data_IF_706324116427
#
_entry.id   IF_706324116427
#
_cell.length_a   1.000
_cell.length_b   1.000
_cell.length_c   1.000
_cell.angle_alpha   90.00
_cell.angle_beta   90.00
_cell.angle_gamma   90.00
#
_symmetry.space_group_name_H-M   'P 1'
#
loop_
_entity.id
_entity.type
_entity.pdbx_description
1 polymer ?
#
# COMPACT_ATOMS: atom_id res chain seq x y z
N UNK A 1 6.75 15.83 4.46
CA UNK A 1 6.20 14.71 4.54
C UNK A 1 7.19 14.07 3.42
N UNK A 2 7.21 12.39 4.15
CA UNK A 2 8.05 11.88 2.98
C UNK A 2 6.92 10.92 2.07
N UNK A 3 7.29 11.13 1.04
CA UNK A 3 6.11 10.15 -0.13
C UNK A 3 6.74 9.34 -0.72
N UNK A 4 6.81 7.26 -1.20
CA UNK A 4 6.91 6.72 -1.93
C UNK A 4 6.47 7.09 -3.29
N UNK A 5 6.96 7.16 -4.38
CA UNK A 5 6.23 7.07 -5.56
C UNK A 5 6.91 6.32 -6.41
N UNK A 6 5.97 5.50 -7.65
CA UNK A 6 6.22 4.34 -8.14
C UNK A 6 5.48 4.70 -9.16
N UNK A 7 6.15 4.92 -10.43
CA UNK A 7 5.43 5.63 -11.44
C UNK A 7 5.78 4.62 -13.01
N UNK A 8 5.16 3.76 -13.86
CA UNK A 8 5.35 3.37 -14.92
C UNK A 8 4.16 2.96 -15.93
N UNK A 9 4.38 2.94 -16.85
CA UNK A 9 3.53 2.21 -17.99
C UNK A 9 3.55 0.61 -18.39
N UNK A 10 2.77 0.16 -17.79
CA UNK A 10 2.51 -1.31 -17.90
C UNK A 10 1.41 -2.06 -18.73
N UNK A 11 1.23 -3.02 -18.93
CA UNK A 11 0.21 -3.74 -19.59
C UNK A 11 -0.89 -4.12 -18.83
N UNK A 12 -1.97 -4.07 -19.31
CA UNK A 12 -3.28 -4.38 -18.38
C UNK A 12 -3.46 -5.50 -17.66
N UNK A 13 -2.48 -6.56 -18.17
CA UNK A 13 -2.30 -8.32 -17.65
C UNK A 13 -1.14 -8.18 -16.81
N UNK A 14 -0.14 -7.19 -16.67
CA UNK A 14 0.92 -7.18 -15.36
C UNK A 14 0.52 -5.90 -14.33
N UNK A 15 -0.73 -5.15 -14.90
CA UNK A 15 -1.23 -4.30 -13.73
C UNK A 15 -2.15 -5.11 -12.42
N UNK A 16 -3.01 -5.95 -13.43
CA UNK A 16 -3.92 -7.30 -13.07
C UNK A 16 -3.06 -8.38 -11.80
N UNK A 17 -1.46 -8.35 -12.46
CA UNK A 17 -0.78 -9.50 -11.74
C UNK A 17 -0.57 -8.77 -10.20
N UNK A 18 0.08 -7.37 -10.53
CA UNK A 18 0.52 -6.23 -9.62
C UNK A 18 -0.76 -6.17 -8.52
N UNK A 19 -1.75 -5.49 -8.87
CA UNK A 19 -2.81 -5.36 -7.80
C UNK A 19 -3.13 -6.84 -7.10
N UNK A 20 -3.23 -8.22 -7.64
CA UNK A 20 -3.45 -9.40 -7.01
C UNK A 20 -2.35 -9.63 -6.17
N UNK A 21 -0.94 -9.35 -6.50
CA UNK A 21 0.21 -9.64 -5.60
C UNK A 21 0.13 -8.12 -4.38
N UNK A 22 -0.63 -7.43 -4.15
CA UNK A 22 -0.86 -6.30 -3.51
C UNK A 22 -1.97 -6.68 -1.96
N UNK A 23 -3.30 -7.50 -3.61
CA UNK A 23 -4.19 -8.49 -2.84
C UNK A 23 -3.44 -9.26 -1.36
N UNK A 24 -2.75 -10.06 -2.14
CA UNK A 24 -2.17 -11.32 -1.04
C UNK A 24 -1.46 -11.21 -0.01
N UNK A 25 -0.88 -9.54 -0.34
CA UNK A 25 -0.14 -9.16 1.22
C UNK A 25 -0.72 -8.91 1.97
N UNK A 26 -2.27 -7.75 1.35
CA UNK A 26 -3.18 -7.56 2.61
C UNK A 26 -3.21 -8.64 3.08
N UNK A 27 -3.69 -9.69 2.77
CA UNK A 27 -4.34 -10.94 3.15
C UNK A 27 -3.97 -11.96 4.19
N UNK A 28 -2.24 -11.77 3.82
CA UNK A 28 -1.34 -12.91 4.57
C UNK A 28 -1.11 -12.45 5.85
N UNK A 29 -0.69 -11.05 6.29
CA UNK A 29 -0.75 -10.07 7.09
C UNK A 29 -0.34 -8.90 7.20
N UNK A 30 -1.60 -8.10 6.55
CA UNK A 30 -1.78 -6.81 6.30
C UNK A 30 -0.68 -6.08 6.12
N UNK A 31 0.31 -6.41 4.99
CA UNK A 31 1.88 -5.70 5.52
C UNK A 31 1.65 -5.19 3.75
N UNK A 32 1.74 -4.28 3.07
CA UNK A 32 2.05 -3.85 1.72
C UNK A 32 4.21 -3.81 1.77
N UNK A 33 4.55 -4.13 0.89
CA UNK A 33 6.03 -3.86 0.69
C UNK A 33 5.99 -2.99 -0.87
N UNK A 34 6.27 -1.85 -0.83
CA UNK A 34 7.10 -1.06 -1.62
C UNK A 34 8.66 -1.50 -2.47
N UNK A 35 8.43 -1.98 -2.78
CA UNK A 35 10.06 -2.54 -3.02
C UNK A 35 11.79 -2.21 -2.26
N UNK A 36 12.12 -1.68 -2.49
CA UNK A 36 13.30 -1.01 -1.85
C UNK A 36 13.05 0.10 -1.07
N UNK A 37 12.19 0.53 -0.89
CA UNK A 37 11.33 1.21 0.41
C UNK A 37 11.11 0.78 1.58
N UNK A 38 10.69 -0.33 1.55
CA UNK A 38 10.24 -1.17 2.77
C UNK A 38 8.98 -1.58 2.55
N UNK A 39 8.44 -1.54 3.80
CA UNK A 39 6.94 -1.96 4.15
C UNK A 39 6.25 -1.33 4.74
N UNK A 40 4.96 -0.96 4.57
CA UNK A 40 3.85 -0.46 5.40
C UNK A 40 2.81 -1.60 6.25
N UNK A 41 2.30 -1.41 7.54
CA UNK A 41 1.61 -2.15 8.42
C UNK A 41 -0.09 -1.55 7.65
N UNK A 42 -0.96 -2.18 7.04
CA UNK A 42 -2.31 -2.02 7.25
C UNK A 42 -3.48 -1.90 8.38
N UNK A 43 -3.85 -1.21 9.07
CA UNK A 43 -4.71 -2.13 9.90
C UNK A 43 -5.95 -2.75 9.24
N UNK A 44 -6.50 -3.70 10.20
CA UNK A 44 -7.47 -4.59 10.14
C UNK A 44 -8.80 -4.22 9.52
N UNK A 45 -8.92 -2.76 9.65
CA UNK A 45 -10.43 -1.87 9.19
C UNK A 45 -9.43 -0.98 8.57
N UNK A 46 -9.78 -0.58 6.95
CA UNK A 46 -9.32 0.55 6.54
C UNK A 46 -10.62 1.25 5.80
N UNK A 47 -10.55 2.91 5.95
CA UNK A 47 -11.39 3.08 4.54
C UNK A 47 -10.66 2.98 3.35
N UNK A 48 -11.97 2.86 2.13
CA UNK A 48 -11.48 2.75 1.05
C UNK A 48 -11.96 3.37 0.09
N UNK A 49 -11.86 4.29 -0.73
CA UNK A 49 -12.18 4.84 -2.26
C UNK A 49 -12.26 4.47 -3.12
N UNK A 50 -12.76 4.30 -4.25
CA UNK A 50 -12.19 4.06 -5.91
C UNK A 50 -13.20 5.29 -6.37
N UNK A 51 -12.10 5.82 -7.35
CA UNK A 51 -12.45 6.81 -8.11
C UNK A 51 -12.41 6.59 -9.41
N UNK A 52 -13.02 7.50 -10.26
CA UNK A 52 -12.79 6.50 -12.03
C UNK A 52 -13.38 8.02 -12.25
N UNK A 53 -12.52 8.55 -13.17
CA UNK A 53 -12.75 10.07 -13.45
C UNK A 53 -12.58 9.97 -15.01
N UNK A 54 -12.76 10.86 -15.75
CA UNK A 54 -12.68 11.23 -17.51
C UNK A 54 -12.51 12.93 -17.41
N UNK A 55 -11.30 13.04 -18.08
CA UNK A 55 -10.97 14.61 -18.52
C UNK A 55 -10.52 14.51 -19.97
N UNK A 56 -11.12 14.65 -20.85
CA UNK A 56 -10.77 14.72 -22.17
C UNK A 56 -10.64 13.54 -23.00
N UNK A 57 -9.24 13.15 -23.69
CA UNK A 57 -9.18 12.41 -24.27
C UNK A 57 -8.04 10.70 -22.99
N UNK A 58 -8.56 11.37 -21.19
CA UNK A 58 -7.93 10.35 -20.87
C UNK A 58 -8.95 10.23 -19.66
N UNK A 59 -8.59 8.71 -19.24
CA UNK A 59 -8.93 8.18 -18.13
C UNK A 59 -8.47 7.35 -16.96
N UNK A 60 -8.53 8.02 -15.97
CA UNK A 60 -8.16 7.07 -14.68
C UNK A 60 -8.92 6.61 -13.89
N UNK A 61 -8.24 5.59 -13.06
CA UNK A 61 -8.96 4.69 -11.88
C UNK A 61 -7.88 5.11 -10.54
N UNK A 62 -8.76 5.75 -9.30
CA UNK A 62 -8.03 6.29 -8.41
C UNK A 62 -8.32 4.62 -7.24
N UNK A 63 -7.39 4.62 -6.40
CA UNK A 63 -7.58 3.09 -5.53
C UNK A 63 -7.00 4.08 -4.16
N UNK A 64 -8.03 4.88 -3.26
CA UNK A 64 -7.38 4.91 -2.00
C UNK A 64 -7.67 4.07 -0.51
N UNK A 65 -6.52 4.03 0.07
CA UNK A 65 -7.30 3.18 0.97
C UNK A 65 -6.04 3.91 2.43
N UNK A 66 -6.69 4.65 3.16
CA UNK A 66 -6.44 5.41 4.55
C UNK A 66 -7.07 4.73 5.67
N UNK A 67 -6.40 4.50 6.94
CA UNK A 67 -6.40 3.94 8.24
C UNK A 67 -5.68 5.12 9.20
N UNK A 68 -6.40 5.23 10.67
CA UNK A 68 -6.03 5.85 11.48
C UNK A 68 -4.95 4.79 12.33
N UNK A 69 -4.14 4.84 12.50
CA UNK A 69 -2.77 4.67 13.74
C UNK A 69 -1.27 4.87 13.73
N UNK A 70 -1.22 5.58 15.13
CA UNK A 70 0.02 5.54 14.88
C UNK A 70 1.72 4.68 14.59
N UNK A 71 2.61 5.25 13.91
CA UNK A 71 3.61 4.72 13.54
C UNK A 71 4.15 3.68 14.44
N UNK A 72 3.92 2.75 14.65
CA UNK A 72 4.47 2.05 15.54
C UNK A 72 5.78 1.65 15.01
N UNK A 73 6.79 1.94 15.71
CA UNK A 73 8.28 2.33 16.24
C UNK A 73 8.64 0.85 16.97
N UNK A 74 8.95 -0.31 15.57
CA UNK A 74 9.31 -1.47 16.04
C UNK A 74 9.90 -1.20 17.38
N UNK A 75 9.28 -2.11 18.66
CA UNK A 75 9.75 -2.55 19.75
C UNK A 75 11.36 -3.21 19.59
N UNK A 76 12.39 -2.67 19.49
CA UNK A 76 13.95 -3.31 19.69
C UNK A 76 13.72 -3.95 21.02
N UNK A 77 12.65 -4.97 21.50
CA UNK A 77 13.16 -5.23 22.75
C UNK A 77 14.39 -6.88 22.45
N UNK A 78 14.89 -6.28 23.24
CA UNK A 78 16.56 -6.62 23.23
C UNK A 78 16.28 -6.19 25.43
N UNK A 79 16.05 -6.72 26.13
CA UNK A 79 16.11 -6.88 27.69
C UNK A 79 17.66 -7.38 27.73
N UNK A 80 18.46 -6.55 28.71
CA UNK A 80 19.81 -7.26 28.93
C UNK A 80 19.90 -6.32 30.53
N UNK A 81 19.52 -7.61 31.39
CA UNK A 81 19.45 -7.73 32.75
C UNK A 81 20.54 -6.58 33.75
N UNK A 82 19.86 -6.34 34.82
CA UNK A 82 20.34 -6.72 35.82
C UNK A 82 19.54 -6.74 37.42
#
# INVERSE_FOLDING_TARGET
MEIFEDSRVISRHDLAAWLRAIADQLDSGGKVFFGAGGTVSVADNVHCELEIESEGPETSIEIEVTWGGTVTESDDAAEDTE
#
